data_IF_840616797235
#
_entry.id   IF_840616797235
#
_cell.length_a   1.000
_cell.length_b   1.000
_cell.length_c   1.000
_cell.angle_alpha   90.00
_cell.angle_beta   90.00
_cell.angle_gamma   90.00
#
_symmetry.space_group_name_H-M   'P 1'
#
loop_
_entity.id
_entity.type
_entity.pdbx_description
1 polymer ?
#
# COMPACT_ATOMS: atom_id res chain seq x y z
N UNK A 1 6.68 -22.92 3.87
CA UNK A 1 5.87 -21.74 2.82
C UNK A 1 5.70 -20.83 2.84
N UNK A 2 6.39 -20.11 2.32
CA UNK A 2 6.59 -18.39 2.52
C UNK A 2 5.13 -17.57 2.11
N UNK A 3 3.99 -17.57 2.82
CA UNK A 3 2.59 -17.42 2.31
C UNK A 3 2.62 -16.17 1.98
N UNK A 4 3.02 -15.11 2.60
CA UNK A 4 3.63 -13.72 2.23
C UNK A 4 3.76 -13.90 0.39
N UNK A 5 5.07 -14.55 0.06
CA UNK A 5 5.59 -14.54 -1.10
C UNK A 5 5.15 -14.99 -2.34
N UNK A 6 4.02 -15.69 -2.16
CA UNK A 6 2.77 -16.35 -2.52
C UNK A 6 1.61 -15.02 -3.18
N UNK A 7 0.96 -14.78 -2.09
CA UNK A 7 0.27 -13.59 -1.90
C UNK A 7 0.58 -12.16 -3.24
N UNK A 8 2.54 -11.98 -3.15
CA UNK A 8 2.73 -11.08 -4.00
C UNK A 8 2.88 -11.67 -5.13
N UNK A 9 3.04 -13.14 -5.37
CA UNK A 9 3.90 -13.54 -6.75
C UNK A 9 2.18 -13.85 -7.66
N UNK A 10 0.99 -14.02 -6.95
CA UNK A 10 -0.50 -14.25 -7.74
C UNK A 10 -0.73 -12.77 -7.76
N UNK A 11 -0.50 -12.22 -7.52
CA UNK A 11 -0.53 -10.47 -8.06
C UNK A 11 0.10 -9.87 -8.57
N UNK A 12 1.29 -10.58 -9.10
CA UNK A 12 2.47 -9.93 -9.67
C UNK A 12 3.39 -9.06 -9.23
N UNK A 13 3.23 -8.74 -7.55
CA UNK A 13 3.76 -7.81 -7.41
C UNK A 13 5.12 -8.16 -6.94
N UNK A 14 5.89 -9.06 -6.59
CA UNK A 14 6.80 -9.83 -6.56
C UNK A 14 8.12 -9.06 -7.01
N UNK A 15 8.08 -8.25 -8.20
CA UNK A 15 9.05 -7.19 -8.68
C UNK A 15 8.17 -5.73 -8.14
N UNK A 16 7.38 -5.49 -7.67
CA UNK A 16 6.91 -4.25 -7.62
C UNK A 16 7.62 -3.48 -6.47
N UNK A 17 7.63 -2.21 -6.20
CA UNK A 17 8.70 -1.67 -5.20
C UNK A 17 7.70 -1.47 -4.28
N UNK A 18 8.28 -1.28 -2.93
CA UNK A 18 7.51 -0.86 -1.80
C UNK A 18 7.28 0.71 -1.74
N UNK A 19 6.44 1.41 -1.76
CA UNK A 19 5.75 2.10 -0.93
C UNK A 19 7.11 3.33 -0.60
N UNK A 20 7.39 2.76 0.89
CA UNK A 20 8.66 3.59 1.44
C UNK A 20 9.90 3.83 0.41
N UNK A 21 10.40 2.52 -0.80
CA UNK A 21 11.16 2.73 -1.63
C UNK A 21 10.93 3.79 -2.73
N UNK A 22 10.08 4.03 -2.75
CA UNK A 22 9.49 5.15 -4.08
C UNK A 22 9.30 6.45 -3.42
N UNK A 23 9.16 6.27 -2.02
CA UNK A 23 9.26 7.71 -1.14
C UNK A 23 10.50 8.41 -0.83
N UNK A 24 11.02 9.31 -1.48
CA UNK A 24 12.34 9.49 -1.23
C UNK A 24 12.74 9.85 0.21
N UNK A 25 13.91 10.11 0.50
CA UNK A 25 14.57 10.12 1.86
C UNK A 25 14.01 11.45 2.75
N UNK A 26 12.90 11.99 2.44
CA UNK A 26 12.42 12.96 2.98
C UNK A 26 11.38 12.08 3.82
N UNK A 27 11.35 11.39 3.71
CA UNK A 27 9.91 10.68 4.37
C UNK A 27 10.30 10.05 5.52
N UNK A 28 9.35 10.07 6.53
CA UNK A 28 10.00 9.29 7.84
C UNK A 28 8.81 7.92 8.07
N UNK A 29 8.56 7.30 8.54
CA UNK A 29 7.76 5.78 8.87
C UNK A 29 5.99 6.92 9.88
N UNK A 30 6.93 8.41 10.48
CA UNK A 30 5.44 8.54 11.36
C UNK A 30 5.08 9.66 10.13
N UNK A 31 5.93 9.54 9.07
CA UNK A 31 4.91 10.55 8.18
C UNK A 31 3.84 9.51 7.30
N UNK A 32 4.53 8.43 6.85
CA UNK A 32 3.66 7.41 6.33
C UNK A 32 2.56 7.04 7.13
N UNK A 33 2.26 6.49 8.51
CA UNK A 33 1.75 6.42 9.33
C UNK A 33 0.28 7.41 9.70
N UNK A 34 0.97 8.66 9.42
CA UNK A 34 0.10 9.49 9.62
C UNK A 34 -0.74 10.04 8.23
N UNK A 35 0.02 10.08 7.02
CA UNK A 35 -0.86 10.51 5.75
C UNK A 35 -1.46 9.53 4.83
N UNK A 36 -0.94 8.60 4.83
CA UNK A 36 -0.73 7.03 4.11
C UNK A 36 -2.51 6.92 4.19
N UNK A 37 -3.03 6.68 5.28
CA UNK A 37 -4.53 6.88 5.89
C UNK A 37 -5.46 7.69 5.60
N UNK A 38 -5.08 8.27 5.15
CA UNK A 38 -5.51 10.02 4.35
C UNK A 38 -6.03 10.13 2.69
N UNK A 39 -4.58 9.95 2.38
CA UNK A 39 -4.34 9.42 0.81
C UNK A 39 -5.37 8.39 -0.06
N UNK A 40 -5.27 7.25 0.82
CA UNK A 40 -5.72 6.33 0.43
C UNK A 40 -7.33 6.53 -0.11
N UNK A 41 -8.16 6.69 0.88
CA UNK A 41 -9.27 6.98 0.58
C UNK A 41 -9.57 8.08 -0.88
N UNK A 42 -8.65 8.81 -1.10
CA UNK A 42 -9.34 9.97 -1.80
C UNK A 42 -8.14 9.53 -3.31
N UNK A 43 -7.55 8.65 -3.03
CA UNK A 43 -7.15 7.70 -4.35
C UNK A 43 -8.07 6.94 -5.05
N UNK A 44 -8.88 6.09 -3.53
CA UNK A 44 -9.38 5.11 -4.04
C UNK A 44 -11.22 5.24 -4.27
N UNK A 45 -11.59 6.92 -4.38
CA UNK A 45 -12.92 7.25 -4.41
C UNK A 45 -12.94 7.11 -6.12
N UNK A 46 -14.45 6.43 -6.14
CA UNK A 46 -15.34 6.06 -7.52
C UNK A 46 -14.26 4.91 -8.26
N UNK A 47 -13.40 4.45 -7.66
CA UNK A 47 -13.39 3.01 -7.79
C UNK A 47 -13.82 1.51 -7.14
N UNK A 48 -13.65 0.97 -8.23
CA UNK A 48 -13.98 -0.64 -7.58
C UNK A 48 -13.02 -0.95 -6.54
N UNK A 49 -13.26 -1.40 -5.84
CA UNK A 49 -12.33 -1.95 -4.69
C UNK A 49 -13.07 -3.60 -4.63
N UNK A 50 -11.98 -4.91 -4.36
CA UNK A 50 -12.30 -6.36 -4.15
C UNK A 50 -11.34 -6.49 -3.32
N UNK A 51 -11.42 -7.17 -2.31
CA UNK A 51 -10.62 -7.74 -1.43
C UNK A 51 -10.16 -9.70 -2.21
N UNK A 52 -9.26 -9.68 -2.32
CA UNK A 52 -8.66 -10.98 -2.94
C UNK A 52 -8.45 -12.11 -1.32
N UNK A 53 -7.90 -11.34 -0.70
CA UNK A 53 -7.44 -11.93 0.65
C UNK A 53 -7.01 -11.01 1.91
N UNK A 54 -7.47 -11.87 3.19
CA UNK A 54 -7.35 -11.56 4.17
C UNK A 54 -6.10 -12.39 4.96
N UNK A 55 -5.27 -11.72 5.70
CA UNK A 55 -4.44 -12.74 6.34
C UNK A 55 -4.85 -11.74 7.93
N UNK A 56 -4.85 -12.29 9.17
CA UNK A 56 -4.97 -11.77 10.39
C UNK A 56 -4.13 -12.87 11.50
N UNK A 57 -3.07 -11.99 11.77
CA UNK A 57 -2.10 -12.67 12.92
C UNK A 57 -2.06 -11.70 14.05
N UNK A 58 -1.76 -12.48 15.18
CA UNK A 58 -1.73 -11.89 16.66
C UNK A 58 -0.74 -10.58 16.01
N UNK A 59 0.11 -10.13 15.79
CA UNK A 59 0.95 -9.34 15.10
C UNK A 59 0.32 -7.90 14.12
N UNK A 60 -0.58 -8.05 13.58
CA UNK A 60 -1.21 -7.37 12.27
C UNK A 60 -1.97 -8.41 11.59
N UNK A 61 -2.30 -7.29 10.50
CA UNK A 61 -3.28 -8.30 9.35
C UNK A 61 -2.54 -7.49 7.67
N UNK A 62 -2.67 -8.59 6.96
CA UNK A 62 -2.44 -8.13 5.47
C UNK A 62 -3.58 -8.17 4.71
N UNK A 63 -3.83 -7.00 3.79
CA UNK A 63 -4.87 -6.91 2.95
C UNK A 63 -3.89 -7.30 1.44
N UNK A 64 -4.72 -7.88 0.47
CA UNK A 64 -4.24 -8.19 -0.79
C UNK A 64 -5.68 -7.51 -1.30
N UNK A 65 -5.99 -6.17 -2.10
CA UNK A 65 -6.69 -5.85 -2.92
C UNK A 65 -6.62 -5.78 -4.58
N UNK A 66 -7.85 -6.15 -5.40
CA UNK A 66 -7.82 -5.75 -6.69
C UNK A 66 -8.74 -4.55 -6.65
N UNK A 67 -8.02 -3.06 -7.49
CA UNK A 67 -8.47 -2.01 -8.09
C UNK A 67 -8.31 -2.31 -9.35
N UNK A 68 -10.08 -2.24 -9.86
CA UNK A 68 -9.56 -2.34 -11.34
C UNK A 68 -9.04 -3.76 -12.14
N UNK A 69 -7.86 -3.39 -12.67
CA UNK A 69 -6.83 -4.08 -12.68
C UNK A 69 -5.04 -3.57 -12.22
N UNK A 70 -5.44 -3.41 -11.46
CA UNK A 70 -4.38 -3.28 -10.45
C UNK A 70 -4.34 -4.03 -9.10
N UNK A 71 -3.02 -4.42 -8.48
CA UNK A 71 -3.04 -4.41 -7.21
C UNK A 71 -2.39 -3.78 -6.17
N UNK A 72 -3.02 -4.38 -4.88
CA UNK A 72 -2.51 -3.41 -3.64
C UNK A 72 -2.49 -4.05 -2.50
N UNK A 73 -1.10 -4.65 -2.26
CA UNK A 73 -0.74 -5.68 -0.78
C UNK A 73 -0.66 -4.60 0.17
N UNK A 74 -1.03 -4.87 1.22
CA UNK A 74 -1.13 -3.66 2.89
C UNK A 74 -0.52 -4.79 3.67
N UNK A 75 0.61 -4.56 3.96
CA UNK A 75 1.01 -5.39 5.78
C UNK A 75 0.77 -4.18 6.61
N UNK A 76 0.15 -4.29 7.81
CA UNK A 76 0.16 -3.22 8.86
C UNK A 76 0.18 -4.25 9.62
N UNK A 77 1.54 -4.42 10.52
CA UNK A 77 1.65 -4.69 11.90
C UNK A 77 1.99 -3.62 12.75
N UNK A 78 2.26 -4.18 14.04
CA UNK A 78 2.07 -2.98 15.43
C UNK A 78 3.40 -2.16 14.84
N UNK A 79 4.75 -2.55 13.91
CA UNK A 79 5.96 -1.81 14.22
C UNK A 79 5.95 -1.20 12.37
N UNK A 80 5.37 -1.20 11.91
CA UNK A 80 5.31 -1.49 10.47
C UNK A 80 4.08 -1.25 9.32
N UNK A 81 4.09 -0.22 8.50
CA UNK A 81 3.07 -0.33 7.10
C UNK A 81 4.01 -0.58 5.89
N UNK A 82 3.80 -1.31 5.35
CA UNK A 82 4.80 -1.86 4.35
C UNK A 82 3.65 -2.05 3.24
N UNK A 83 3.45 -1.00 1.83
CA UNK A 83 2.84 -0.96 0.90
C UNK A 83 3.42 -1.41 -0.44
N UNK A 84 2.57 -2.63 -1.05
CA UNK A 84 3.20 -2.67 -2.66
C UNK A 84 1.79 -2.46 -3.53
N UNK A 85 1.99 -2.55 -4.60
CA UNK A 85 1.22 -2.50 -5.79
C UNK A 85 2.20 -2.24 -7.12
N UNK A 86 1.34 -2.53 -7.88
CA UNK A 86 1.68 -1.91 -9.55
C UNK A 86 1.91 -0.26 -9.65
N UNK A 87 2.72 -0.14 -10.12
CA UNK A 87 3.94 1.32 -10.21
C UNK A 87 2.68 2.60 -10.75
N UNK A 88 1.71 2.57 -11.65
CA UNK A 88 0.77 3.37 -11.84
C UNK A 88 0.12 3.47 -11.08
N UNK A 89 -0.37 2.39 -9.96
CA UNK A 89 -1.17 2.67 -8.78
C UNK A 89 -0.70 3.22 -7.78
N UNK A 90 0.66 3.13 -7.66
CA UNK A 90 1.91 3.77 -6.76
C UNK A 90 2.07 4.68 -6.78
N UNK A 91 2.06 5.21 -8.16
CA UNK A 91 2.40 7.14 -8.13
C UNK A 91 1.12 7.62 -7.72
N UNK A 92 0.46 7.59 -7.92
CA UNK A 92 -1.39 8.05 -8.01
C UNK A 92 -1.44 8.05 -6.39
N UNK A 93 -1.36 7.32 -5.70
CA UNK A 93 -1.04 7.22 -4.15
C UNK A 93 0.31 8.34 -3.60
N UNK A 94 1.31 7.74 -4.28
CA UNK A 94 2.45 8.63 -3.55
C UNK A 94 1.89 10.59 -3.95
N UNK A 95 1.55 10.75 -5.54
CA UNK A 95 1.56 12.31 -5.71
C UNK A 95 0.04 12.28 -4.48
N UNK A 96 -1.05 11.95 -4.08
CA UNK A 96 -1.87 12.25 -3.19
C UNK A 96 -1.37 12.58 -1.65
N UNK A 97 -0.16 11.08 -1.53
CA UNK A 97 0.49 11.83 -0.15
C UNK A 97 1.65 12.66 -0.14
N UNK A 98 1.54 13.04 -1.01
CA UNK A 98 2.71 14.35 -1.53
C UNK A 98 2.13 15.69 -1.37
N UNK A 99 1.13 16.09 -2.27
CA UNK A 99 -0.38 16.77 -1.77
C UNK A 99 -0.86 17.45 -0.55
N UNK A 100 -0.75 16.17 0.07
CA UNK A 100 -1.36 16.15 1.96
C UNK A 100 -0.07 16.53 2.78
N UNK A 101 0.94 16.63 2.68
CA UNK A 101 2.47 16.65 3.04
C UNK A 101 2.59 17.77 3.07
N UNK A 102 2.27 18.53 1.69
CA UNK A 102 2.73 20.23 1.65
C UNK A 102 1.42 20.97 2.54
N UNK A 103 0.36 20.99 2.25
CA UNK A 103 -0.99 21.46 2.54
C UNK A 103 -0.79 21.42 4.29
N UNK A 104 0.71 21.02 4.84
CA UNK A 104 0.87 20.68 6.88
C UNK A 104 2.00 22.41 7.07
#
# INVERSE_FOLDING_TARGET
>A
MNFEGECLREAGLLDAPSLQSMLGEDWTEEDIRRIYPRALPNVLNGRELLLVKQLVDIDGYSHLYKIGRYYLFEAIDRWMHEVFASEPFMLELIAEMNHLKKIK
#
